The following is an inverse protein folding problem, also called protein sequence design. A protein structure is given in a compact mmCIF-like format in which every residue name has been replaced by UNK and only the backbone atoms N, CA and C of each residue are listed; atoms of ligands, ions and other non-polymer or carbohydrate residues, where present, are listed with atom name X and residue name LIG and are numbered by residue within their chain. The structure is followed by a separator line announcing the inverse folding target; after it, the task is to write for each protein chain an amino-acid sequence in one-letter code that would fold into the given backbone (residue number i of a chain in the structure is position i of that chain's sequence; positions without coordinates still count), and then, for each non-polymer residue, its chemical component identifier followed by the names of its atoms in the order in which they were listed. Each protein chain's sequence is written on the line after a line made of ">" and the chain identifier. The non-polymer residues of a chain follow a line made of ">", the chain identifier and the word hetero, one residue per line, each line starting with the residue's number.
data_IF_239248931730
#
_entry.id   IF_239248931730
#
_cell.length_a   1.000
_cell.length_b   1.000
_cell.length_c   1.000
_cell.angle_alpha   90.00
_cell.angle_beta   90.00
_cell.angle_gamma   90.00
#
_symmetry.space_group_name_H-M   'P 1'
#
loop_
_entity.id
_entity.type
_entity.pdbx_description
1 polymer ?
#
# COMPACT_ATOMS: atom_id res chain seq x y z
N UNK A 1 4.74 18.81 -17.85
CA UNK A 1 3.82 18.96 -16.87
C UNK A 1 4.47 18.59 -15.58
N UNK A 2 4.62 19.43 -15.05
CA UNK A 2 5.33 19.09 -13.32
C UNK A 2 4.19 18.92 -12.31
N UNK A 3 4.93 18.42 -11.24
CA UNK A 3 3.86 17.88 -9.95
C UNK A 3 3.40 19.31 -9.43
N UNK A 4 1.91 18.80 -8.61
CA UNK A 4 1.77 20.15 -8.31
C UNK A 4 2.18 20.72 -6.94
N UNK A 5 1.53 21.56 -6.51
CA UNK A 5 2.22 22.28 -5.44
C UNK A 5 1.90 21.84 -3.90
N UNK A 6 1.22 21.12 -4.02
CA UNK A 6 0.79 19.86 -3.30
C UNK A 6 1.47 18.84 -2.90
N UNK A 7 1.47 18.17 -3.98
CA UNK A 7 2.29 17.31 -4.35
C UNK A 7 3.58 17.40 -4.11
N UNK A 8 4.44 18.51 -3.87
CA UNK A 8 5.49 19.07 -3.81
C UNK A 8 5.98 19.24 -1.64
N UNK A 9 5.09 20.01 -1.92
CA UNK A 9 4.84 19.71 -0.17
C UNK A 9 4.98 18.38 0.28
N UNK A 10 4.43 17.84 -0.15
CA UNK A 10 3.50 16.52 0.29
C UNK A 10 5.24 15.46 0.06
N UNK A 11 5.59 15.39 -0.69
CA UNK A 11 6.86 14.92 -0.92
C UNK A 11 8.21 14.95 0.00
N UNK A 12 8.00 16.10 0.39
CA UNK A 12 9.00 17.04 1.16
C UNK A 12 8.33 16.50 2.24
N UNK A 13 7.48 16.71 2.52
CA UNK A 13 7.15 15.67 4.59
C UNK A 13 7.31 14.47 4.62
N UNK A 14 7.07 13.53 2.92
CA UNK A 14 7.33 12.24 3.32
C UNK A 14 8.88 11.84 3.37
N UNK A 15 9.84 12.33 2.89
CA UNK A 15 11.19 12.46 2.91
C UNK A 15 11.94 12.85 4.11
N UNK A 16 11.57 13.91 4.56
CA UNK A 16 12.11 14.09 6.14
C UNK A 16 11.30 13.12 6.93
N UNK A 17 10.03 12.55 7.42
CA UNK A 17 9.59 11.67 7.88
C UNK A 17 10.28 9.79 7.90
N UNK A 18 11.12 9.84 6.38
CA UNK A 18 11.94 8.76 5.91
C UNK A 18 13.09 9.09 6.67
N UNK A 19 13.64 10.01 6.73
CA UNK A 19 14.70 10.50 7.41
C UNK A 19 15.08 9.67 8.83
N UNK A 20 13.79 9.57 9.43
CA UNK A 20 14.04 8.57 11.22
C UNK A 20 13.04 7.44 11.24
N UNK A 21 12.89 6.88 9.73
CA UNK A 21 12.93 5.28 10.16
C UNK A 21 14.19 4.48 10.81
N UNK A 22 13.73 3.55 11.26
CA UNK A 22 15.19 2.43 11.40
C UNK A 22 15.54 2.18 10.15
N UNK A 23 16.41 1.97 9.83
CA UNK A 23 17.83 1.58 9.00
C UNK A 23 17.35 0.05 8.79
N UNK A 24 17.46 -0.71 7.85
CA UNK A 24 18.05 -2.34 7.53
C UNK A 24 16.71 -3.29 8.03
N UNK A 25 15.26 -2.79 8.34
CA UNK A 25 14.33 -3.69 8.53
C UNK A 25 13.66 -3.74 7.44
N UNK A 26 13.84 -5.00 6.65
CA UNK A 26 13.26 -5.57 4.99
C UNK A 26 12.62 -6.81 5.43
N UNK A 27 11.42 -7.49 4.57
CA UNK A 27 10.75 -8.58 4.48
C UNK A 27 10.87 -9.36 3.26
N UNK A 28 10.39 -10.48 3.23
CA UNK A 28 10.39 -10.76 1.79
C UNK A 28 8.89 -10.50 1.20
N UNK A 29 9.14 -9.02 0.28
CA UNK A 29 7.51 -9.16 -0.08
C UNK A 29 7.58 -9.74 -1.63
N UNK A 30 5.79 -10.33 -1.28
CA UNK A 30 5.44 -11.05 -2.68
C UNK A 30 5.56 -9.80 -4.12
N UNK A 31 5.02 -8.31 -3.56
CA UNK A 31 4.71 -7.30 -4.35
C UNK A 31 3.51 -7.47 -5.46
N UNK A 32 2.82 -8.38 -5.53
CA UNK A 32 1.73 -8.55 -6.07
C UNK A 32 0.63 -9.02 -5.15
N UNK A 33 0.83 -9.29 -3.85
CA UNK A 33 -0.35 -10.13 -2.94
C UNK A 33 -1.75 -9.47 -3.09
N UNK A 34 -1.99 -10.24 -4.40
CA UNK A 34 -3.64 -9.94 -4.28
C UNK A 34 -4.53 -11.32 -3.93
N UNK A 35 -5.88 -10.96 -3.82
CA UNK A 35 -7.02 -12.20 -3.97
C UNK A 35 -6.69 -12.68 -5.32
N UNK A 36 -6.22 -12.44 -6.20
CA UNK A 36 -6.24 -13.16 -7.31
C UNK A 36 -5.02 -14.64 -7.19
N UNK A 37 -4.10 -13.89 -6.47
CA UNK A 37 -3.11 -14.66 -6.54
C UNK A 37 -2.81 -15.97 -4.98
N UNK A 38 -4.12 -15.72 -4.24
CA UNK A 38 -4.48 -16.76 -3.17
C UNK A 38 -5.08 -18.16 -3.57
N UNK A 39 -4.80 -19.50 -3.55
CA UNK A 39 -5.60 -20.43 -3.65
C UNK A 39 -6.25 -20.58 -2.09
N UNK A 40 -7.32 -20.76 -2.37
CA UNK A 40 -8.33 -21.72 -1.37
C UNK A 40 -8.63 -23.03 -1.27
N UNK A 41 -8.19 -23.98 -0.45
CA UNK A 41 -8.56 -24.96 -0.12
C UNK A 41 -10.35 -25.21 -0.56
N UNK A 42 -10.47 -26.94 -0.60
CA UNK A 42 -11.84 -27.34 -0.23
C UNK A 42 -12.58 -26.88 0.90
N UNK A 43 -11.76 -27.00 1.84
CA UNK A 43 -11.89 -26.53 3.25
C UNK A 43 -11.87 -24.98 3.85
N UNK A 44 -12.29 -24.42 2.80
CA UNK A 44 -12.00 -23.04 3.01
C UNK A 44 -10.89 -22.21 3.42
N UNK A 45 -9.81 -22.88 3.33
CA UNK A 45 -8.11 -22.69 4.20
C UNK A 45 -7.95 -22.18 3.12
N UNK A 46 -6.74 -20.96 3.33
CA UNK A 46 -5.22 -20.65 2.35
C UNK A 46 -4.32 -22.07 1.80
N UNK A 47 -4.28 -22.49 0.62
CA UNK A 47 -3.61 -24.00 0.16
C UNK A 47 -2.22 -23.21 -0.39
N UNK A 48 -2.27 -22.15 -0.85
CA UNK A 48 -1.34 -21.58 -1.30
C UNK A 48 -1.07 -20.18 -1.99
N UNK A 49 -0.18 -19.88 -2.15
CA UNK A 49 0.02 -18.51 -2.43
C UNK A 49 0.90 -18.64 -4.26
N UNK A 50 0.50 -18.26 -5.17
CA UNK A 50 1.27 -18.37 -6.74
C UNK A 50 1.44 -16.70 -7.07
N UNK A 51 2.18 -16.86 -7.87
CA UNK A 51 3.17 -15.77 -8.99
C UNK A 51 3.86 -15.34 -8.34
N UNK A 52 5.00 -15.53 -7.95
CA UNK A 52 6.05 -15.10 -7.25
C UNK A 52 6.98 -14.11 -8.05
N UNK A 53 6.82 -13.73 -9.11
CA UNK A 53 7.56 -13.57 -9.97
C UNK A 53 8.40 -12.20 -9.80
N UNK A 54 7.54 -11.43 -9.20
CA UNK A 54 7.80 -10.16 -8.59
C UNK A 54 8.66 -10.05 -6.97
N UNK A 55 8.29 -11.20 -6.22
CA UNK A 55 9.12 -11.20 -5.23
C UNK A 55 10.36 -10.51 -5.17
N UNK A 56 10.26 -10.05 -3.86
CA UNK A 56 11.49 -9.34 -3.27
C UNK A 56 11.80 -10.05 -2.30
N UNK A 57 13.38 -10.61 -1.70
CA UNK A 57 13.82 -11.23 -0.23
C UNK A 57 13.97 -9.16 0.45
N UNK A 58 14.39 -8.20 -0.09
CA UNK A 58 14.21 -7.32 0.90
C UNK A 58 13.58 -6.23 0.66
N UNK A 59 11.58 -6.36 0.56
CA UNK A 59 11.05 -5.67 0.16
C UNK A 59 10.84 -4.87 1.59
N UNK A 60 9.79 -3.69 1.04
CA UNK A 60 9.35 -2.74 2.10
C UNK A 60 8.10 -3.56 3.03
N UNK A 61 8.44 -2.77 4.61
CA UNK A 61 7.55 -4.06 5.44
C UNK A 61 5.53 -3.34 4.79
N UNK A 62 4.63 -4.11 5.67
CA UNK A 62 3.85 -3.81 5.14
C UNK A 62 2.95 -3.57 3.81
N UNK A 63 3.78 -3.71 2.83
CA UNK A 63 3.59 -3.68 1.16
C UNK A 63 2.41 -4.67 0.86
N UNK A 64 3.01 -5.74 1.32
CA UNK A 64 1.71 -6.61 0.63
C UNK A 64 0.61 -6.37 1.51
N UNK A 65 0.68 -6.49 2.28
CA UNK A 65 -1.07 -6.10 3.38
C UNK A 65 -1.85 -4.82 2.69
N UNK A 66 -0.84 -3.93 2.49
CA UNK A 66 -1.21 -2.71 2.34
C UNK A 66 -2.28 -2.97 0.30
N UNK A 67 -1.48 -3.98 -0.53
CA UNK A 67 -1.96 -4.53 -1.49
C UNK A 67 -2.93 -5.03 -1.91
N UNK A 68 -3.01 -6.41 -0.91
CA UNK A 68 -4.43 -7.26 -0.83
C UNK A 68 -5.44 -6.31 0.06
N UNK A 69 -4.90 -5.54 0.83
CA UNK A 69 -6.40 -4.43 1.22
C UNK A 69 -7.41 -3.16 0.36
N UNK A 70 -5.99 -2.33 -0.49
CA UNK A 70 -6.34 -1.88 -1.37
C UNK A 70 -7.34 -2.32 -2.57
N UNK A 71 -6.73 -3.96 -3.00
CA UNK A 71 -7.66 -4.69 -4.10
C UNK A 71 -8.48 -5.52 -3.32
N UNK A 72 -8.80 -5.57 -2.12
CA UNK A 72 -9.53 -6.58 -1.45
C UNK A 72 -10.88 -6.23 -1.88
N UNK A 73 -11.85 -5.56 -2.27
CA UNK A 73 -12.51 -5.21 -3.48
C UNK A 73 -13.06 -4.94 -4.87
N UNK A 74 -13.38 -5.24 -6.12
CA UNK A 74 -13.90 -5.69 -7.17
C UNK A 74 -13.96 -4.06 -7.46
N UNK A 75 -12.59 -3.54 -7.73
CA UNK A 75 -12.76 -1.69 -8.65
C UNK A 75 -12.61 -1.82 -9.96
N UNK A 76 -13.76 -1.03 -10.36
CA UNK A 76 -13.62 -0.54 -11.52
C UNK A 76 -13.46 0.92 -11.74
N UNK A 77 -12.43 0.92 -12.23
CA UNK A 77 -11.88 2.40 -12.80
C UNK A 77 -11.22 2.72 -11.86
N UNK A 78 -10.36 3.71 -11.89
CA UNK A 78 -9.68 4.94 -10.74
C UNK A 78 -10.99 5.36 -9.79
N UNK A 79 -11.51 5.56 -9.64
CA UNK A 79 -12.73 6.26 -8.85
C UNK A 79 -12.91 5.28 -7.84
N UNK A 80 -12.97 3.56 -8.75
CA UNK A 80 -13.55 2.12 -7.70
C UNK A 80 -12.29 1.83 -7.00
N UNK A 81 -11.03 1.88 -7.48
CA UNK A 81 -9.75 2.45 -6.94
C UNK A 81 -9.58 3.10 -5.17
N UNK A 82 -9.72 3.98 -5.85
CA UNK A 82 -9.70 5.43 -4.66
C UNK A 82 -11.06 5.05 -3.47
N UNK A 83 -12.14 4.91 -3.88
CA UNK A 83 -13.06 4.24 -2.67
C UNK A 83 -12.56 2.96 -1.98
N UNK A 84 -12.24 2.15 -2.63
CA UNK A 84 -11.40 0.78 -1.91
C UNK A 84 -10.22 1.70 -0.96
N UNK A 85 -9.39 2.28 -1.16
CA UNK A 85 -8.72 2.26 -0.01
C UNK A 85 -8.90 3.76 0.48
N UNK A 86 -10.13 4.42 0.68
CA UNK A 86 -10.91 5.17 1.53
C UNK A 86 -11.52 4.02 2.85
N UNK A 87 -12.11 3.21 2.00
CA UNK A 87 -12.50 2.05 2.21
C UNK A 87 -12.27 1.49 3.30
N UNK A 88 -10.86 1.27 2.94
CA UNK A 88 -9.79 0.21 4.03
C UNK A 88 -8.84 1.12 4.98
N UNK A 89 -8.93 2.23 4.61
CA UNK A 89 -7.23 2.70 5.32
C UNK A 89 -8.12 3.94 6.08
N UNK A 90 -9.14 5.00 5.43
CA UNK A 90 -9.55 5.62 6.47
C UNK A 90 -10.85 6.01 6.66
N UNK A 91 -11.53 5.31 6.53
CA UNK A 91 -13.32 4.85 6.95
C UNK A 91 -13.32 3.76 8.01
N UNK A 92 -14.48 3.83 8.95
CA UNK A 92 -14.46 3.20 10.40
C UNK A 92 -15.52 2.02 9.57
N UNK A 93 -14.89 0.43 9.70
CA UNK A 93 -16.17 -0.60 9.39
C UNK A 93 -15.23 -0.99 9.78
N UNK A 94 -15.94 -2.82 9.77
CA UNK A 94 -15.43 -4.13 9.91
C UNK A 94 -14.29 -4.50 9.15
N UNK A 95 -14.21 -4.32 8.22
CA UNK A 95 -13.26 -4.65 7.09
C UNK A 95 -11.88 -3.88 7.50
N UNK A 96 -11.43 -2.49 8.26
CA UNK A 96 -10.96 -1.43 8.81
C UNK A 96 -10.18 -1.67 9.64
N UNK A 97 -11.22 -2.47 10.98
CA UNK A 97 -10.89 -3.17 12.13
C UNK A 97 -9.83 -4.11 12.52
N UNK A 98 -10.77 -4.82 11.15
CA UNK A 98 -9.98 -5.78 11.07
C UNK A 98 -8.18 -5.73 10.50
N UNK A 99 -8.45 -4.77 9.86
CA UNK A 99 -7.37 -4.53 8.86
C UNK A 99 -6.23 -3.84 9.74
N UNK A 100 -6.81 -3.11 11.09
CA UNK A 100 -5.85 -2.24 11.30
C UNK A 100 -5.28 -3.25 12.91
N UNK A 101 -6.11 -4.50 12.93
CA UNK A 101 -5.54 -5.32 14.24
C UNK A 101 -4.11 -6.06 13.35
N UNK A 102 -4.84 -6.36 12.17
CA UNK A 102 -3.21 -7.18 11.22
C UNK A 102 -2.30 -6.20 10.98
N UNK A 103 -2.30 -5.19 11.13
CA UNK A 103 -1.18 -3.82 10.92
C UNK A 103 -0.70 -3.92 12.38
N UNK A 104 -1.25 -4.16 13.34
CA UNK A 104 -0.43 -3.79 14.85
C UNK A 104 0.26 -5.46 15.22
N UNK A 105 -0.34 -6.56 14.85
CA UNK A 105 0.12 -7.59 15.19
C UNK A 105 1.39 -7.80 13.94
N UNK A 106 1.16 -7.27 12.63
CA UNK A 106 2.26 -7.35 11.81
C UNK A 106 3.75 -6.27 12.57
N UNK A 107 3.11 -5.22 12.82
CA UNK A 107 4.44 -4.30 13.15
C UNK A 107 5.20 -4.99 14.40
N UNK A 108 4.04 -5.41 15.74
CA UNK A 108 4.83 -6.09 16.67
C UNK A 108 5.53 -7.60 16.36
N UNK A 109 5.33 -8.31 15.12
CA UNK A 109 5.84 -9.50 15.03
C UNK A 109 7.59 -9.05 14.20
N UNK A 110 7.49 -8.25 13.35
CA UNK A 110 8.52 -7.68 12.66
C UNK A 110 9.68 -6.27 13.48
N UNK A 111 9.13 -5.92 14.48
CA UNK A 111 10.06 -5.18 15.36
C UNK A 111 9.67 -3.37 14.99
N UNK A 112 8.78 -3.54 13.92
CA UNK A 112 8.19 -1.75 13.64
C UNK A 112 7.64 -0.99 14.44
N UNK A 113 7.83 0.22 14.82
CA UNK A 113 6.96 1.18 15.39
C UNK A 113 5.43 1.35 14.53
N UNK A 114 4.33 1.20 15.02
CA UNK A 114 3.01 1.37 14.59
C UNK A 114 2.79 2.88 13.91
N UNK A 115 3.90 3.77 14.83
CA UNK A 115 3.49 4.83 14.32
C UNK A 115 4.25 5.52 13.07
N UNK A 116 4.58 4.12 12.73
CA UNK A 116 5.24 4.56 11.13
C UNK A 116 4.30 3.78 9.92
N UNK A 117 3.27 2.84 10.58
CA UNK A 117 2.61 2.59 9.16
C UNK A 117 1.65 3.23 8.24
N UNK A 118 1.42 4.43 8.94
CA UNK A 118 1.05 5.45 7.94
C UNK A 118 1.99 6.27 7.08
N UNK A 119 3.03 5.93 7.32
CA UNK A 119 3.98 6.59 6.69
C UNK A 119 4.55 5.12 5.34
N UNK A 120 4.50 3.86 5.95
CA UNK A 120 4.70 2.73 5.34
C UNK A 120 3.51 2.47 3.90
N UNK A 121 2.48 3.52 4.33
CA UNK A 121 1.08 3.65 3.71
C UNK A 121 1.02 4.23 2.03
N UNK A 122 1.85 5.80 2.79
CA UNK A 122 2.01 6.28 1.82
C UNK A 122 3.33 6.23 0.49
N UNK A 123 4.27 5.52 1.59
CA UNK A 123 5.54 5.50 0.43
C UNK A 123 4.81 3.44 -0.15
N UNK A 124 4.23 3.03 0.00
CA UNK A 124 3.90 2.11 -0.62
C UNK A 124 2.44 2.58 -2.42
N UNK A 125 2.19 3.73 -1.89
CA UNK A 125 1.93 4.43 -2.99
C UNK A 125 2.65 5.27 -3.54
N UNK A 126 3.44 5.67 -3.48
CA UNK A 126 4.48 5.78 -4.04
C UNK A 126 5.73 5.44 -4.52
N UNK A 127 6.23 4.03 -4.13
CA UNK A 127 7.35 3.50 -4.39
C UNK A 127 6.90 2.36 -6.10
N UNK A 128 5.87 2.70 -6.48
CA UNK A 128 5.61 1.67 -7.82
C UNK A 128 6.23 3.10 -8.62
N UNK A 129 6.24 4.30 -8.69
CA UNK A 129 6.49 4.71 -9.89
C UNK A 129 8.00 5.14 -9.81
N UNK A 130 9.09 4.40 -8.50
CA UNK A 130 10.49 3.69 -9.27
C UNK A 130 10.54 2.42 -10.21
N UNK A 131 9.98 1.85 -9.89
CA UNK A 131 9.76 0.43 -10.30
C UNK A 131 9.61 0.60 -12.03
N UNK A 132 8.70 1.73 -11.72
CA UNK A 132 8.66 1.29 -14.08
C UNK A 132 9.32 1.99 -14.66
N UNK A 133 10.13 3.06 -13.40
CA UNK A 133 11.04 4.05 -14.42
C UNK A 133 12.02 3.16 -14.79
N UNK A 134 13.11 2.08 -13.46
CA UNK A 134 14.29 1.14 -13.78
C UNK A 134 13.37 0.44 -14.28
N UNK A 135 12.66 -0.47 -15.29
CA UNK A 135 12.32 -1.31 -16.14
C UNK A 135 12.02 -1.05 -16.98
N UNK A 136 11.56 0.54 -17.71
CA UNK A 136 11.07 0.78 -18.92
C UNK A 136 10.26 0.67 -19.58
N UNK A 137 9.24 0.06 -18.47
CA UNK A 137 8.22 -0.50 -18.46
C UNK A 137 7.11 0.60 -19.13
N UNK A 138 6.52 0.60 -20.02
CA UNK A 138 5.13 1.73 -20.76
C UNK A 138 4.17 1.02 -19.48
N UNK A 139 3.89 2.86 -19.26
CA UNK A 139 2.77 2.57 -17.83
C UNK A 139 1.81 2.03 -18.25
N UNK A 140 1.70 0.85 -17.21
CA UNK A 140 0.83 0.25 -16.99
C UNK A 140 -0.45 0.43 -16.25
N UNK A 141 -1.99 0.15 -16.46
CA UNK A 141 -3.47 0.99 -16.30
C UNK A 141 -2.82 0.95 -14.54
N UNK A 142 -2.63 0.18 -14.08
CA UNK A 142 -2.57 -0.29 -11.99
C UNK A 142 -1.26 0.87 -11.73
N UNK A 143 -0.64 1.53 -12.34
CA UNK A 143 0.53 2.57 -11.90
C UNK A 143 -0.67 3.77 -12.20
N UNK A 144 -1.10 4.36 -13.04
CA UNK A 144 -2.37 5.30 -13.47
C UNK A 144 -3.01 5.41 -12.44
N UNK A 145 -3.52 3.99 -12.17
CA UNK A 145 -4.47 3.85 -10.77
C UNK A 145 -4.37 4.43 -9.37
N UNK A 146 -2.53 3.79 -9.43
CA UNK A 146 -2.26 4.33 -8.14
C UNK A 146 -1.72 5.71 -7.81
N UNK A 147 -1.31 6.30 -8.44
CA UNK A 147 -1.40 7.92 -9.35
C UNK A 147 -2.00 8.52 -8.56
N UNK A 148 -3.70 8.31 -9.10
CA UNK A 148 -4.37 8.95 -8.95
C UNK A 148 -5.23 8.81 -7.82
N UNK A 149 -4.86 7.79 -6.91
CA UNK A 149 -5.36 7.18 -5.66
C UNK A 149 -4.66 8.35 -4.80
N UNK A 150 -3.21 7.90 -4.89
CA UNK A 150 -2.18 9.02 -4.01
C UNK A 150 -2.66 10.83 -4.68
N UNK A 151 -2.63 11.56 -5.43
CA UNK A 151 -2.87 12.95 -5.68
C UNK A 151 -4.66 13.07 -5.21
N UNK A 152 -5.46 11.96 -5.43
CA UNK A 152 -7.06 12.58 -4.83
C UNK A 152 -7.26 12.30 -2.83
N UNK A 153 -6.18 11.64 -2.83
CA UNK A 153 -5.74 11.34 -1.59
C UNK A 153 -5.33 12.49 -0.34
N UNK A 154 -3.94 12.90 -1.04
CA UNK A 154 -3.22 14.28 -0.65
C UNK A 154 -4.21 15.57 -0.65
N UNK A 155 -4.93 15.64 -1.88
CA UNK A 155 -5.67 16.93 -1.97
C UNK A 155 -6.79 16.74 -0.65
N UNK A 156 -7.32 15.50 -0.65
CA UNK A 156 -7.76 15.45 0.98
C UNK A 156 -7.41 14.57 1.82
N UNK A 157 -6.52 14.98 2.02
CA UNK A 157 -5.57 14.80 3.42
C UNK A 157 -5.94 15.39 4.80
N UNK A 158 -6.05 17.15 4.49
CA UNK A 158 -6.59 17.81 5.74
C UNK A 158 -7.89 16.92 6.18
N UNK A 159 -8.97 16.07 5.78
CA UNK A 159 -10.08 15.76 5.71
C UNK A 159 -10.02 14.28 6.49
N UNK A 160 -9.15 13.57 6.06
CA UNK A 160 -8.57 12.10 5.83
C UNK A 160 -8.32 11.76 7.41
N UNK A 161 -8.70 10.89 7.85
CA UNK A 161 -8.17 10.39 9.35
C UNK A 161 -7.35 8.55 9.15
N UNK A 162 -6.32 8.32 8.88
CA UNK A 162 -5.89 6.98 8.99
C UNK A 162 -6.61 5.86 10.20
N UNK A 163 -6.49 5.15 9.94
CA UNK A 163 -6.92 4.23 10.89
C UNK A 163 -6.67 3.70 11.97
N UNK A 164 -5.63 4.06 12.25
CA UNK A 164 -4.73 3.49 13.25
C UNK A 164 -4.49 4.45 14.59
#
# INVERSE_FOLDING_TARGET
>A
TGLSPELREFFAEIRQKCDKLPKGITVLSHNDFSPRNIMIGRDGRVSGVIDWEYAQPQGMPLRDLYHIAGYYYPAKGHNGLLANFKRAFFEQNTFSSLLREKIISYCDAVGIDIASAELFFWLYLICPMEESTRLSMPYSPLWEGKLFVLESLVKQRPNLKFIL
#
